data_IF_772577079739
#
_entry.id   IF_772577079739
#
_cell.length_a   1.000
_cell.length_b   1.000
_cell.length_c   1.000
_cell.angle_alpha   90.00
_cell.angle_beta   90.00
_cell.angle_gamma   90.00
#
_symmetry.space_group_name_H-M   'P 1'
#
loop_
_entity.id
_entity.type
_entity.pdbx_description
1 polymer ?
#
# COMPACT_ATOMS: atom_id res chain seq x y z
N UNK A 1 29.50 -16.95 -4.84
CA UNK A 1 28.58 -17.59 -4.39
C UNK A 1 27.09 -17.52 -5.63
N UNK A 2 26.94 -18.51 -6.23
CA UNK A 2 25.85 -18.12 -6.86
C UNK A 2 24.44 -18.69 -6.40
N UNK A 3 23.41 -17.39 -6.33
CA UNK A 3 22.19 -17.57 -6.12
C UNK A 3 21.87 -18.95 -6.90
N UNK A 4 21.29 -20.31 -6.31
CA UNK A 4 21.20 -21.07 -6.82
C UNK A 4 22.00 -22.38 -6.99
N UNK A 5 23.05 -22.69 -6.15
CA UNK A 5 23.30 -24.27 -6.10
C UNK A 5 22.37 -24.63 -5.18
N UNK A 6 21.51 -25.32 -6.27
CA UNK A 6 20.57 -26.03 -5.69
C UNK A 6 20.49 -27.93 -5.41
N UNK A 7 21.04 -27.96 -4.40
CA UNK A 7 20.81 -29.34 -4.45
C UNK A 7 19.78 -29.94 -3.78
N UNK A 8 19.70 -31.32 -5.26
CA UNK A 8 18.81 -32.34 -5.11
C UNK A 8 18.95 -33.51 -4.31
N UNK A 9 17.69 -33.88 -3.58
CA UNK A 9 17.94 -35.25 -2.58
C UNK A 9 18.04 -36.34 -3.60
N UNK A 10 18.01 -37.55 -3.11
CA UNK A 10 17.76 -38.73 -3.88
C UNK A 10 16.57 -38.78 -4.54
N UNK A 11 15.78 -37.74 -3.10
CA UNK A 11 14.46 -38.37 -3.46
C UNK A 11 13.39 -37.37 -4.46
N UNK A 12 14.75 -36.44 -5.35
CA UNK A 12 14.11 -35.14 -6.27
C UNK A 12 13.77 -34.49 -5.94
N UNK A 13 13.45 -34.06 -4.71
CA UNK A 13 13.14 -33.19 -3.89
C UNK A 13 14.13 -31.86 -4.18
N UNK A 14 13.88 -30.20 -4.13
CA UNK A 14 14.85 -29.36 -3.78
C UNK A 14 15.09 -28.92 -2.63
N UNK A 15 16.03 -29.06 -2.15
CA UNK A 15 16.59 -28.48 -0.45
C UNK A 15 17.33 -26.92 -0.71
N UNK A 16 16.88 -25.89 0.62
CA UNK A 16 16.37 -25.09 0.63
C UNK A 16 17.65 -24.58 1.82
N UNK A 17 18.38 -23.54 1.55
CA UNK A 17 18.99 -23.45 2.91
C UNK A 17 18.49 -22.04 3.09
N UNK A 18 18.86 -21.82 4.99
CA UNK A 18 18.44 -20.94 5.07
C UNK A 18 18.58 -19.36 4.10
N UNK A 19 19.74 -19.20 3.85
CA UNK A 19 20.20 -17.72 2.74
C UNK A 19 18.98 -18.11 1.94
N UNK A 20 18.20 -19.10 1.25
CA UNK A 20 17.85 -18.86 0.31
C UNK A 20 15.90 -18.39 0.93
N UNK A 21 15.74 -18.52 2.27
CA UNK A 21 14.40 -18.03 2.46
C UNK A 21 14.81 -16.47 2.82
N UNK A 22 16.43 -16.14 3.62
CA UNK A 22 16.61 -14.71 3.51
C UNK A 22 16.44 -13.80 2.07
N UNK A 23 16.93 -14.68 1.00
CA UNK A 23 16.55 -13.75 -0.22
C UNK A 23 15.04 -13.79 -0.65
N UNK A 24 14.08 -14.51 -0.38
CA UNK A 24 12.45 -14.91 -0.81
C UNK A 24 11.80 -13.62 0.79
N UNK A 25 12.23 -13.72 1.79
CA UNK A 25 12.07 -12.31 2.98
C UNK A 25 12.45 -11.20 2.52
N UNK A 26 13.49 -10.71 1.37
CA UNK A 26 13.79 -9.84 1.20
C UNK A 26 13.06 -9.27 -0.13
N UNK A 27 13.05 -10.64 -1.17
CA UNK A 27 11.99 -10.37 -2.20
C UNK A 27 10.97 -9.61 -2.30
N UNK A 28 9.98 -10.36 -1.15
CA UNK A 28 8.31 -10.11 -0.61
C UNK A 28 8.57 -8.43 0.02
N UNK A 29 9.62 -8.41 0.65
CA UNK A 29 9.44 -7.19 1.54
C UNK A 29 10.07 -5.53 0.22
N UNK A 30 10.80 -6.33 -0.86
CA UNK A 30 10.93 -5.24 -1.83
C UNK A 30 9.18 -4.86 -2.91
N UNK A 31 9.11 -6.38 -2.75
CA UNK A 31 7.59 -6.56 -3.68
C UNK A 31 6.65 -5.87 -3.06
N UNK A 32 6.57 -5.82 -1.47
CA UNK A 32 5.42 -5.07 -1.00
C UNK A 32 5.76 -3.53 -1.37
N UNK A 33 7.07 -2.90 -1.23
CA UNK A 33 6.93 -1.69 -1.27
C UNK A 33 7.16 -1.11 -2.76
N UNK A 34 6.53 -2.16 -3.54
CA UNK A 34 6.35 -1.79 -5.02
C UNK A 34 6.99 -1.82 -6.01
N UNK A 35 8.44 -2.49 -5.76
CA UNK A 35 9.72 -2.69 -6.50
C UNK A 35 9.26 -3.38 -7.54
N UNK A 36 9.35 -3.27 -8.47
CA UNK A 36 9.71 -4.34 -10.16
C UNK A 36 10.58 -5.91 -9.29
N UNK A 37 10.39 -6.87 -10.42
CA UNK A 37 10.85 -8.15 -10.49
C UNK A 37 12.62 -7.76 -10.98
N UNK A 38 12.47 -7.07 -12.20
CA UNK A 38 13.87 -6.55 -12.74
C UNK A 38 14.97 -5.94 -12.01
N UNK A 39 14.00 -4.77 -10.98
CA UNK A 39 15.00 -3.78 -10.02
C UNK A 39 15.08 -4.93 -9.16
N UNK A 40 14.39 -5.86 -8.54
CA UNK A 40 15.22 -6.46 -7.32
C UNK A 40 15.78 -7.46 -7.24
N UNK A 41 16.20 -7.67 -8.96
CA UNK A 41 17.10 -8.56 -9.13
C UNK A 41 18.43 -8.09 -9.05
N UNK A 42 18.71 -6.83 -9.40
CA UNK A 42 19.52 -5.91 -9.10
C UNK A 42 20.26 -5.58 -8.01
N UNK A 43 18.78 -5.80 -7.65
CA UNK A 43 19.25 -5.21 -5.64
C UNK A 43 19.84 -6.17 -4.61
N UNK A 44 18.68 -7.39 -4.91
CA UNK A 44 19.10 -8.48 -3.77
C UNK A 44 20.69 -9.18 -3.36
N UNK A 45 21.91 -9.33 -4.78
CA UNK A 45 23.37 -9.34 -4.34
C UNK A 45 23.58 -8.39 -3.02
N UNK A 46 23.22 -7.34 -2.88
CA UNK A 46 23.64 -6.05 -2.58
C UNK A 46 23.08 -6.17 -1.22
N UNK A 47 21.71 -7.31 -0.59
CA UNK A 47 21.15 -7.08 0.25
C UNK A 47 21.86 -8.30 1.17
N UNK A 48 22.19 -7.63 2.85
CA UNK A 48 23.03 -8.20 3.58
C UNK A 48 21.27 -8.35 4.82
N UNK A 49 21.21 -10.02 4.94
CA UNK A 49 19.84 -10.47 5.94
C UNK A 49 21.12 -10.61 7.35
N UNK A 50 21.51 -9.88 7.97
CA UNK A 50 21.98 -9.94 9.28
C UNK A 50 21.03 -10.32 10.53
N UNK A 51 19.59 -10.53 9.98
CA UNK A 51 18.72 -10.75 10.97
C UNK A 51 18.26 -9.78 11.25
N UNK A 52 17.76 -8.29 10.64
CA UNK A 52 17.53 -7.12 11.02
C UNK A 52 16.84 -7.00 9.73
N UNK A 53 16.12 -5.77 9.44
CA UNK A 53 15.43 -5.24 8.07
C UNK A 53 16.63 -5.08 7.02
N UNK A 54 16.22 -5.80 6.02
CA UNK A 54 17.45 -5.66 4.71
C UNK A 54 17.78 -3.97 4.77
N UNK A 55 18.90 -4.01 4.71
CA UNK A 55 19.45 -3.12 4.69
C UNK A 55 20.54 -2.93 3.47
N UNK A 56 20.53 -1.97 2.25
CA UNK A 56 21.43 -1.78 1.01
C UNK A 56 23.05 -1.67 1.28
N UNK A 57 23.93 -3.09 0.85
CA UNK A 57 25.30 -2.42 1.30
C UNK A 57 26.24 -1.99 -0.07
N UNK A 58 25.68 -1.18 -1.15
CA UNK A 58 26.13 -1.37 -2.52
C UNK A 58 25.68 0.05 -2.41
N UNK A 59 26.61 0.69 -2.93
CA UNK A 59 26.47 2.30 -3.16
C UNK A 59 26.20 2.88 -4.36
N UNK A 60 25.84 1.88 -5.23
CA UNK A 60 25.57 1.93 -6.87
C UNK A 60 24.23 2.12 -6.73
N UNK A 61 23.12 1.52 -5.64
CA UNK A 61 21.91 1.62 -6.15
C UNK A 61 21.19 2.20 -6.12
N UNK A 62 21.44 3.78 -5.96
CA UNK A 62 20.99 5.23 -5.36
C UNK A 62 19.72 5.21 -6.88
N UNK A 63 20.83 5.51 -7.41
CA UNK A 63 20.05 6.06 -9.08
C UNK A 63 18.92 5.23 -9.73
N UNK A 64 18.95 3.87 -9.28
CA UNK A 64 18.06 2.59 -9.36
C UNK A 64 16.62 2.88 -8.45
N UNK A 65 16.81 3.16 -7.16
CA UNK A 65 15.83 3.04 -6.14
C UNK A 65 15.38 4.82 -6.54
N UNK A 66 15.94 5.78 -7.00
CA UNK A 66 15.55 7.18 -7.35
C UNK A 66 14.71 6.86 -8.47
N UNK A 67 14.92 6.14 -9.85
CA UNK A 67 14.22 6.22 -10.89
C UNK A 67 12.93 5.50 -10.61
N UNK A 68 12.82 4.05 -9.38
CA UNK A 68 11.80 3.40 -9.56
C UNK A 68 10.81 4.10 -8.27
N UNK A 69 11.11 5.16 -7.33
CA UNK A 69 10.18 6.10 -6.72
C UNK A 69 9.68 6.63 -7.41
N UNK A 70 10.44 7.50 -8.70
CA UNK A 70 9.43 8.41 -9.55
C UNK A 70 8.51 7.46 -10.60
N UNK A 71 8.71 6.37 -11.25
CA UNK A 71 7.98 5.15 -12.05
C UNK A 71 6.76 5.14 -11.01
N UNK A 72 7.34 5.12 -9.64
CA UNK A 72 5.63 4.61 -8.69
C UNK A 72 4.79 6.09 -8.40
N UNK A 73 5.60 7.21 -8.30
CA UNK A 73 5.23 8.34 -8.17
C UNK A 73 4.03 8.73 -9.04
N UNK A 74 4.37 8.74 -10.39
CA UNK A 74 3.65 8.57 -11.98
C UNK A 74 2.66 7.77 -11.64
N UNK A 75 2.62 6.84 -11.14
CA UNK A 75 1.67 6.02 -11.59
C UNK A 75 0.51 6.18 -9.91
N UNK A 76 0.64 6.66 -9.06
CA UNK A 76 0.78 7.28 -8.15
C UNK A 76 -0.22 7.94 -8.33
N UNK A 77 -0.14 9.04 -9.15
CA UNK A 77 -0.78 10.69 -9.82
C UNK A 77 -1.75 9.93 -10.87
N UNK A 78 -1.78 8.86 -11.65
CA UNK A 78 -2.51 8.27 -12.64
C UNK A 78 -4.03 7.57 -11.23
N UNK A 79 -3.77 7.19 -10.91
CA UNK A 79 -4.53 6.67 -10.02
C UNK A 79 -5.34 7.65 -9.03
N UNK A 80 -5.07 8.75 -8.33
CA UNK A 80 -5.40 9.26 -8.14
C UNK A 80 -6.07 10.17 -8.64
N UNK A 81 -5.70 11.06 -10.06
CA UNK A 81 -6.55 11.47 -10.97
C UNK A 81 -7.71 10.67 -11.17
N UNK A 82 -7.51 9.75 -11.48
CA UNK A 82 -8.90 8.80 -11.69
C UNK A 82 -9.79 8.52 -10.72
N UNK A 83 -9.49 8.14 -9.82
CA UNK A 83 -10.28 8.12 -8.30
C UNK A 83 -10.97 9.78 -8.34
N UNK A 84 -10.26 11.11 -8.56
CA UNK A 84 -11.13 12.27 -8.26
C UNK A 84 -11.83 12.32 -9.34
N UNK A 85 -11.92 11.37 -10.59
CA UNK A 85 -13.04 11.42 -11.78
C UNK A 85 -14.25 10.78 -11.21
N UNK A 86 -14.10 9.69 -10.61
CA UNK A 86 -14.71 9.10 -10.34
C UNK A 86 -15.95 9.85 -9.23
N UNK A 87 -14.91 10.47 -8.58
CA UNK A 87 -15.63 10.80 -7.02
C UNK A 87 -16.09 12.44 -7.24
N UNK A 88 -16.24 12.41 -8.71
CA UNK A 88 -17.03 13.59 -9.45
C UNK A 88 -18.26 13.07 -10.02
N UNK A 89 -18.05 11.81 -11.04
CA UNK A 89 -19.48 11.30 -11.27
C UNK A 89 -19.79 10.78 -10.32
N UNK A 90 -19.70 10.28 -8.87
CA UNK A 90 -20.31 10.44 -7.74
C UNK A 90 -20.61 11.11 -7.26
N UNK A 91 -20.40 12.45 -7.11
CA UNK A 91 -21.19 13.84 -6.71
C UNK A 91 -22.69 14.23 -7.68
N UNK A 92 -22.16 13.88 -9.33
CA UNK A 92 -23.04 14.23 -10.24
C UNK A 92 -24.26 13.77 -9.96
N UNK A 93 -23.84 12.31 -9.95
CA UNK A 93 -24.87 11.24 -9.59
C UNK A 93 -26.15 11.05 -8.70
N UNK A 94 -25.78 11.38 -7.21
CA UNK A 94 -25.85 11.47 -6.15
C UNK A 94 -26.97 13.00 -6.15
N UNK A 95 -27.02 13.94 -6.95
CA UNK A 95 -27.96 14.73 -7.41
C UNK A 95 -28.72 14.63 -8.13
N UNK A 96 -28.86 13.52 -9.34
CA UNK A 96 -30.19 12.62 -9.52
C UNK A 96 -30.99 11.93 -9.26
N UNK A 97 -30.39 11.15 -7.91
CA UNK A 97 -30.97 10.22 -7.09
C UNK A 97 -31.90 10.96 -6.13
N UNK A 98 -33.29 10.90 -6.35
CA UNK A 98 -34.31 11.59 -5.21
C UNK A 98 -34.16 10.22 -4.03
N UNK A 99 -33.62 8.95 -4.24
CA UNK A 99 -33.62 8.40 -2.75
C UNK A 99 -32.26 8.81 -1.88
N UNK A 100 -30.98 9.06 -2.53
CA UNK A 100 -29.76 9.56 -2.15
C UNK A 100 -30.12 11.04 -1.31
N UNK A 101 -30.50 11.89 -2.27
CA UNK A 101 -31.30 13.24 -1.65
C UNK A 101 -32.19 12.93 -0.30
N UNK A 102 -33.00 12.39 -0.11
CA UNK A 102 -34.11 12.04 0.85
C UNK A 102 -33.38 11.57 2.13
N UNK A 103 -32.51 10.55 1.84
CA UNK A 103 -31.68 10.05 2.95
C UNK A 103 -30.41 10.73 3.65
N UNK A 104 -30.32 12.07 2.46
CA UNK A 104 -29.30 13.04 3.20
C UNK A 104 -29.83 14.03 4.10
N UNK A 105 -31.02 14.14 3.69
CA UNK A 105 -32.01 15.18 4.35
C UNK A 105 -32.33 14.45 6.02
N UNK A 106 -32.56 12.98 5.79
CA UNK A 106 -33.26 12.41 6.80
C UNK A 106 -32.06 12.48 8.02
N UNK A 107 -30.69 12.05 7.27
CA UNK A 107 -29.51 12.23 8.16
C UNK A 107 -29.20 13.56 8.95
N UNK A 108 -29.23 14.78 7.86
CA UNK A 108 -29.53 16.09 8.50
C UNK A 108 -30.23 16.08 9.42
N UNK A 109 -31.58 15.95 9.47
CA UNK A 109 -32.38 16.10 10.37
C UNK A 109 -32.49 15.32 12.00
N UNK A 110 -31.92 14.04 11.74
CA UNK A 110 -31.42 12.95 13.14
C UNK A 110 -29.84 13.91 13.40
N UNK A 111 -28.80 14.05 12.58
CA UNK A 111 -27.93 15.06 13.28
C UNK A 111 -27.99 16.22 13.40
N UNK A 112 -29.43 16.95 13.32
CA UNK A 112 -29.59 17.86 14.00
C UNK A 112 -29.66 17.95 15.50
N UNK A 113 -28.26 17.87 15.98
CA UNK A 113 -28.22 18.08 17.51
C UNK A 113 -28.77 19.85 17.98
N UNK A 114 -29.82 19.85 18.49
CA UNK A 114 -30.58 21.14 19.39
C UNK A 114 -29.91 21.67 19.67
N UNK A 115 -29.35 22.87 19.32
CA UNK A 115 -28.32 24.05 19.40
C UNK A 115 -28.58 24.20 21.12
N UNK A 116 -27.17 23.78 21.43
CA UNK A 116 -26.91 23.65 22.99
C UNK A 116 -27.33 25.49 23.66
N UNK A 117 -27.53 25.26 24.83
CA UNK A 117 -28.38 26.56 25.47
C UNK A 117 -27.26 27.58 25.54
N UNK A 118 -27.43 28.49 25.45
CA UNK A 118 -25.81 29.33 25.52
C UNK A 118 -25.50 29.54 26.96
N UNK A 119 -23.79 28.81 27.62
CA UNK A 119 -23.68 28.25 28.22
C UNK A 119 -22.49 28.95 28.31
N UNK A 120 -21.21 30.23 28.69
CA UNK A 120 -20.23 30.63 28.51
C UNK A 120 -19.14 30.22 28.61
N UNK A 121 -17.70 30.56 28.60
CA UNK A 121 -16.73 29.99 28.28
C UNK A 121 -15.85 28.84 29.51
N UNK A 122 -16.10 27.69 29.01
CA UNK A 122 -15.03 26.58 29.96
C UNK A 122 -13.86 26.33 28.72
N UNK A 123 -12.68 25.91 29.74
CA UNK A 123 -11.67 25.78 29.56
C UNK A 123 -11.05 24.47 29.27
N UNK A 124 -10.75 24.03 28.20
CA UNK A 124 -10.08 22.50 28.78
C UNK A 124 -10.07 21.56 27.53
N UNK A 125 -9.11 20.98 27.08
CA UNK A 125 -8.97 19.99 25.98
C UNK A 125 -9.40 18.42 26.73
N UNK A 126 -9.35 17.76 25.19
CA UNK A 126 -9.17 16.37 25.37
C UNK A 126 -9.20 15.91 23.66
N UNK A 127 -7.91 15.18 23.23
CA UNK A 127 -7.25 14.35 22.34
C UNK A 127 -8.36 13.37 21.60
N UNK A 128 -9.04 13.30 20.88
CA UNK A 128 -9.40 11.89 20.21
C UNK A 128 -7.91 10.77 19.57
N UNK A 129 -8.23 10.37 20.19
CA UNK A 129 -7.44 8.92 20.00
C UNK A 129 -7.99 8.08 18.88
N UNK A 130 -7.88 7.15 17.58
CA UNK A 130 -9.15 6.74 17.41
C UNK A 130 -9.04 6.90 15.60
N UNK A 131 -7.61 6.70 14.83
CA UNK A 131 -7.83 6.00 13.47
C UNK A 131 -7.74 4.71 13.41
N UNK A 132 -8.67 3.71 13.20
CA UNK A 132 -8.51 2.53 13.28
C UNK A 132 -7.86 1.77 12.01
N UNK A 133 -7.12 1.63 11.94
CA UNK A 133 -5.78 0.56 11.05
C UNK A 133 -6.38 -0.63 10.83
N UNK A 134 -6.35 -1.46 9.31
CA UNK A 134 -6.52 -2.72 8.71
C UNK A 134 -7.69 -3.00 8.16
N UNK A 135 -8.14 -2.72 6.92
CA UNK A 135 -8.34 -4.21 6.46
C UNK A 135 -7.99 -3.97 4.83
N UNK A 136 -7.38 -2.24 4.10
CA UNK A 136 -7.62 -2.54 2.69
C UNK A 136 -6.28 -3.13 2.01
N UNK A 137 -5.60 -3.53 2.58
CA UNK A 137 -4.22 -4.42 1.53
C UNK A 137 -4.20 -5.64 1.18
N UNK A 138 -5.14 -6.74 1.28
CA UNK A 138 -5.52 -8.28 1.20
C UNK A 138 -6.15 -8.47 -0.14
N UNK A 139 -7.06 -7.34 -0.45
CA UNK A 139 -8.19 -7.65 -1.53
C UNK A 139 -7.47 -6.63 -3.00
N UNK A 140 -6.64 -5.74 -2.70
CA UNK A 140 -6.50 -4.59 -3.82
C UNK A 140 -5.37 -5.48 -4.40
N UNK A 141 -3.79 -6.16 -3.64
CA UNK A 141 -3.10 -6.83 -4.10
C UNK A 141 -3.25 -8.06 -5.54
N UNK A 142 -4.46 -8.65 -5.45
CA UNK A 142 -5.10 -9.47 -6.12
C UNK A 142 -5.79 -8.72 -7.38
N UNK A 143 -6.30 -7.80 -7.25
CA UNK A 143 -6.68 -6.65 -8.49
C UNK A 143 -5.30 -6.17 -9.08
N UNK A 144 -4.54 -5.78 -8.57
CA UNK A 144 -3.27 -5.09 -9.36
C UNK A 144 -2.60 -5.82 -10.23
N UNK A 145 -2.34 -7.31 -9.67
CA UNK A 145 -1.48 -8.07 -10.80
C UNK A 145 -2.06 -8.86 -12.02
N UNK A 146 -3.16 -8.87 -12.07
CA UNK A 146 -3.97 -9.28 -13.22
C UNK A 146 -4.08 -8.40 -14.11
N UNK A 147 -3.81 -6.75 -13.74
CA UNK A 147 -3.61 -5.48 -14.87
C UNK A 147 -2.40 -5.14 -15.46
N UNK A 148 -1.47 -5.89 -14.56
CA UNK A 148 0.36 -5.47 -15.23
C UNK A 148 0.81 -6.48 -16.00
N UNK A 149 -0.28 -7.57 -16.74
CA UNK A 149 0.52 -8.38 -17.95
C UNK A 149 -0.09 -8.21 -19.38
N UNK A 150 0.51 -6.88 -19.60
CA UNK A 150 0.12 -6.11 -21.27
C UNK A 150 1.56 -4.89 -21.20
#
# INVERSE_FOLDING_TARGET
MRIGELSRRDSGYREYREEDAATVRGSRLMLAAGLNTATIRGLLPCMADDGGAPAPACDGMLPDLHRERERLSAAAADVLAARDRLDALIRATSRLDPATRRRATRWSRSASVPAPPRSGPERGAHPVAGVRENHFCAEWWAAQMLTSST
#
